data_IF_017832746847
#
_entry.id   IF_017832746847
#
_cell.length_a   1.000
_cell.length_b   1.000
_cell.length_c   1.000
_cell.angle_alpha   90.00
_cell.angle_beta   90.00
_cell.angle_gamma   90.00
#
_symmetry.space_group_name_H-M   'P 1'
#
loop_
_entity.id
_entity.type
_entity.pdbx_description
1 polymer ?
#
# COMPACT_ATOMS: atom_id res chain seq x y z
N UNK A 1 8.02 -24.03 -33.72
CA UNK A 1 7.54 -22.97 -32.74
C UNK A 1 7.97 -21.74 -32.58
N UNK A 2 7.21 -20.92 -33.68
CA UNK A 2 7.93 -19.59 -34.28
C UNK A 2 7.93 -18.24 -32.91
N UNK A 3 8.39 -17.34 -33.07
CA UNK A 3 8.80 -16.68 -32.36
C UNK A 3 7.94 -15.80 -31.50
N UNK A 4 6.60 -16.21 -32.50
CA UNK A 4 5.73 -15.06 -32.16
C UNK A 4 5.03 -15.71 -31.01
N UNK A 5 5.14 -17.35 -30.73
CA UNK A 5 4.26 -18.08 -29.81
C UNK A 5 5.28 -18.06 -28.50
N UNK A 6 6.41 -17.93 -28.85
CA UNK A 6 7.50 -17.82 -27.53
C UNK A 6 6.94 -15.86 -26.74
N UNK A 7 7.21 -15.39 -27.77
CA UNK A 7 6.38 -13.54 -27.09
C UNK A 7 4.65 -13.71 -26.65
N UNK A 8 4.26 -14.68 -27.49
CA UNK A 8 2.91 -14.60 -27.00
C UNK A 8 2.36 -15.39 -25.59
N UNK A 9 3.22 -16.27 -25.22
CA UNK A 9 3.60 -17.00 -23.85
C UNK A 9 4.23 -16.23 -22.52
N UNK A 10 5.33 -15.65 -23.77
CA UNK A 10 6.23 -14.27 -21.88
C UNK A 10 5.15 -13.32 -21.86
N UNK A 11 4.07 -12.76 -22.52
CA UNK A 11 3.01 -11.80 -22.32
C UNK A 11 1.94 -12.33 -21.22
N UNK A 12 1.66 -13.71 -21.34
CA UNK A 12 0.67 -14.25 -21.34
C UNK A 12 0.16 -14.99 -19.46
N UNK A 13 2.01 -14.32 -18.73
CA UNK A 13 1.78 -14.97 -17.19
C UNK A 13 2.32 -13.87 -16.65
N UNK A 14 2.12 -12.99 -16.35
CA UNK A 14 2.37 -12.57 -15.07
C UNK A 14 2.92 -13.27 -13.94
N UNK A 15 1.67 -13.57 -13.42
CA UNK A 15 2.58 -14.66 -11.95
C UNK A 15 2.94 -16.11 -12.05
N UNK A 16 3.87 -16.39 -13.52
CA UNK A 16 3.96 -17.75 -13.42
C UNK A 16 5.05 -18.51 -12.76
N UNK A 17 5.11 -17.53 -11.75
CA UNK A 17 6.41 -18.22 -10.78
C UNK A 17 6.12 -18.78 -9.36
N UNK A 18 7.02 -19.61 -8.94
CA UNK A 18 7.03 -19.85 -7.58
C UNK A 18 6.82 -19.36 -6.98
N UNK A 19 6.33 -18.92 -5.80
CA UNK A 19 6.52 -18.13 -4.66
C UNK A 19 7.15 -18.64 -3.31
N UNK A 20 8.75 -19.73 -3.79
CA UNK A 20 8.77 -20.55 -2.78
C UNK A 20 10.27 -19.57 -2.17
N UNK A 21 10.52 -18.59 -2.56
CA UNK A 21 11.69 -18.23 -1.44
C UNK A 21 10.95 -16.27 -1.33
N UNK A 22 12.32 -15.85 -0.19
CA UNK A 22 11.56 -14.66 0.16
C UNK A 22 11.36 -13.58 -1.33
N UNK A 23 12.62 -13.63 -1.74
CA UNK A 23 12.75 -12.81 -2.98
C UNK A 23 11.49 -13.35 -4.17
N UNK A 24 11.42 -14.10 -4.59
CA UNK A 24 10.24 -14.49 -5.47
C UNK A 24 8.71 -13.86 -4.54
N UNK A 25 8.74 -14.15 -3.44
CA UNK A 25 7.32 -13.02 -2.63
C UNK A 25 7.66 -11.76 -3.02
N UNK A 26 9.10 -11.03 -3.04
CA UNK A 26 8.81 -9.69 -2.47
C UNK A 26 8.38 -9.11 -4.07
N UNK A 27 9.23 -9.78 -5.25
CA UNK A 27 8.78 -9.52 -6.83
C UNK A 27 7.47 -9.56 -7.33
N UNK A 28 6.78 -11.04 -6.56
CA UNK A 28 5.32 -11.24 -6.08
C UNK A 28 4.55 -9.75 -6.07
N UNK A 29 4.94 -8.95 -4.83
CA UNK A 29 3.94 -7.87 -4.23
C UNK A 29 4.36 -6.90 -4.99
N UNK A 30 5.49 -6.54 -5.81
CA UNK A 30 6.04 -5.47 -6.25
C UNK A 30 5.10 -5.51 -7.46
N UNK A 31 5.07 -6.70 -8.58
CA UNK A 31 4.20 -6.73 -9.68
C UNK A 31 2.98 -6.34 -8.78
N UNK A 32 2.19 -6.75 -8.12
CA UNK A 32 0.95 -6.49 -7.47
C UNK A 32 0.64 -5.40 -7.47
N UNK A 33 1.42 -4.44 -6.83
CA UNK A 33 0.91 -2.29 -6.19
C UNK A 33 1.22 -2.56 -7.59
N UNK A 34 2.27 -2.55 -8.69
CA UNK A 34 2.32 -2.21 -10.04
C UNK A 34 1.21 -2.38 -10.83
N UNK A 35 -0.06 -3.60 -11.04
CA UNK A 35 -0.64 -3.92 -11.53
C UNK A 35 -1.90 -3.15 -11.03
N UNK A 36 -2.26 -3.07 -9.19
CA UNK A 36 -3.20 -2.61 -8.87
C UNK A 36 -3.39 -0.64 -9.23
N UNK A 37 -1.91 -0.35 -8.81
CA UNK A 37 -1.72 1.22 -9.10
C UNK A 37 -1.97 1.41 -10.78
N UNK A 38 -1.52 0.66 -11.96
CA UNK A 38 -1.81 1.14 -13.18
C UNK A 38 -3.45 0.95 -13.49
N UNK A 39 -4.20 -0.10 -12.94
CA UNK A 39 -5.05 -0.50 -13.16
C UNK A 39 -6.43 0.59 -12.54
N UNK A 40 -5.99 1.45 -11.49
CA UNK A 40 -6.89 2.69 -10.54
C UNK A 40 -6.28 3.72 -11.01
N UNK A 41 -5.19 3.71 -11.97
CA UNK A 41 -5.32 5.25 -12.82
C UNK A 41 -5.67 5.09 -14.19
N UNK A 42 -6.00 4.15 -14.80
CA UNK A 42 -6.62 3.40 -16.05
C UNK A 42 -7.94 3.68 -15.55
N UNK A 43 -8.36 2.92 -14.82
CA UNK A 43 -9.84 2.70 -14.53
C UNK A 43 -10.82 4.40 -14.39
N UNK A 44 -10.07 4.95 -13.63
CA UNK A 44 -9.83 6.54 -13.00
C UNK A 44 -9.63 7.37 -14.25
N UNK A 45 -9.13 6.88 -14.87
CA UNK A 45 -8.79 8.01 -16.48
C UNK A 45 -7.94 9.35 -16.12
N UNK A 46 -6.74 9.06 -15.31
CA UNK A 46 -5.91 9.77 -14.86
C UNK A 46 -4.83 10.53 -15.52
N UNK A 47 -4.61 9.08 -16.60
CA UNK A 47 -3.17 8.87 -17.55
C UNK A 47 -4.02 8.56 -18.87
N UNK A 48 -3.58 9.70 -19.89
CA UNK A 48 -4.03 9.26 -21.26
C UNK A 48 -3.49 7.73 -21.48
N UNK A 49 -4.61 6.83 -22.63
CA UNK A 49 -4.06 5.85 -22.73
C UNK A 49 -2.83 5.05 -23.34
N UNK A 50 -1.98 6.09 -23.86
CA UNK A 50 -0.74 6.01 -24.64
C UNK A 50 0.29 5.48 -23.40
N UNK A 51 -0.14 5.99 -22.42
CA UNK A 51 0.51 5.99 -21.03
C UNK A 51 0.74 4.25 -20.90
N UNK A 52 -0.12 3.75 -21.20
CA UNK A 52 -0.42 1.98 -20.67
C UNK A 52 0.01 1.40 -21.87
N UNK A 53 0.10 -0.15 -21.39
CA UNK A 53 0.45 -1.01 -22.32
C UNK A 53 -0.75 -2.73 -21.36
N UNK A 54 -1.47 -2.90 -22.69
CA UNK A 54 -2.09 -4.03 -22.42
C UNK A 54 -1.26 -5.51 -21.87
N UNK A 55 -2.09 -6.43 -21.08
CA UNK A 55 -1.31 -7.37 -20.47
C UNK A 55 -2.25 -8.30 -20.36
N UNK A 56 -1.87 -9.68 -20.02
CA UNK A 56 -3.29 -10.25 -19.87
C UNK A 56 -2.53 -11.20 -18.13
N UNK A 57 -3.61 -11.12 -17.25
CA UNK A 57 -3.74 -12.20 -16.17
C UNK A 57 -4.70 -12.65 -15.71
N UNK A 58 -3.93 -14.39 -16.02
CA UNK A 58 -5.14 -15.10 -16.17
C UNK A 58 -5.89 -14.99 -18.07
N UNK A 59 -7.71 -14.85 -17.80
CA UNK A 59 -8.12 -14.82 -18.75
C UNK A 59 -8.34 -12.88 -18.65
N UNK A 60 -7.47 -12.35 -18.31
CA UNK A 60 -8.15 -10.64 -17.56
C UNK A 60 -7.26 -10.24 -18.17
N UNK A 61 -7.84 -8.81 -19.33
CA UNK A 61 -6.62 -8.44 -20.07
C UNK A 61 -6.57 -6.69 -19.75
N UNK A 62 -5.53 -6.42 -18.76
CA UNK A 62 -4.89 -5.69 -17.85
C UNK A 62 -4.22 -4.05 -18.44
N UNK A 63 -4.62 -3.08 -18.46
CA UNK A 63 -3.39 -1.86 -18.60
C UNK A 63 -2.48 -1.43 -17.64
N UNK A 64 -1.07 -1.83 -17.92
CA UNK A 64 0.02 -1.61 -17.34
C UNK A 64 0.70 -0.65 -17.69
N UNK A 65 1.15 0.53 -17.05
CA UNK A 65 1.98 1.41 -16.81
C UNK A 65 3.21 1.48 -17.57
N UNK A 66 3.41 1.97 -19.17
CA UNK A 66 4.30 2.10 -19.39
C UNK A 66 5.80 2.56 -18.80
N UNK A 67 6.93 1.92 -18.41
CA UNK A 67 7.98 2.91 -17.80
C UNK A 67 8.08 3.82 -18.91
N UNK A 68 8.31 4.07 -20.28
CA UNK A 68 8.76 4.47 -21.64
C UNK A 68 7.80 5.87 -21.75
N UNK A 69 6.53 5.75 -21.22
CA UNK A 69 5.57 7.03 -21.13
C UNK A 69 5.67 8.58 -21.55
N UNK A 70 5.01 8.67 -22.34
CA UNK A 70 5.36 10.26 -22.68
C UNK A 70 4.83 11.41 -21.77
N UNK A 71 3.78 10.94 -21.24
CA UNK A 71 2.88 11.79 -19.92
C UNK A 71 3.81 11.68 -18.69
N UNK A 72 4.28 13.39 -18.35
CA UNK A 72 4.68 13.64 -17.19
C UNK A 72 4.51 12.97 -15.66
N UNK A 73 2.84 13.14 -15.73
CA UNK A 73 2.17 12.62 -14.41
C UNK A 73 3.15 11.17 -14.08
N UNK A 74 2.03 10.27 -15.65
CA UNK A 74 2.81 9.01 -15.47
C UNK A 74 3.99 8.52 -14.97
N UNK A 75 5.38 9.16 -15.72
CA UNK A 75 6.47 8.92 -15.41
C UNK A 75 6.88 9.57 -13.98
N UNK A 76 6.64 10.59 -12.98
CA UNK A 76 6.68 11.03 -11.74
C UNK A 76 5.89 9.50 -11.31
N UNK A 77 4.68 9.24 -11.02
CA UNK A 77 4.17 8.04 -10.54
C UNK A 77 5.01 6.57 -10.74
N UNK A 78 5.88 6.19 -11.72
CA UNK A 78 6.77 5.76 -11.92
C UNK A 78 7.93 5.79 -11.02
N UNK A 79 8.83 6.82 -11.17
CA UNK A 79 9.81 7.37 -10.11
C UNK A 79 9.08 7.08 -8.44
N UNK A 80 7.88 7.27 -8.39
CA UNK A 80 7.70 7.45 -6.88
C UNK A 80 7.63 5.72 -6.01
N UNK A 81 7.07 4.66 -7.79
CA UNK A 81 6.75 3.24 -7.20
C UNK A 81 8.33 2.80 -7.00
N UNK A 82 9.53 3.09 -7.59
CA UNK A 82 10.64 3.29 -6.84
C UNK A 82 11.24 3.05 -6.19
N UNK A 83 11.32 3.93 -5.19
CA UNK A 83 11.00 4.61 -4.12
C UNK A 83 10.41 4.01 -2.94
N UNK A 84 9.11 3.36 -3.34
CA UNK A 84 8.77 2.49 -2.93
C UNK A 84 9.11 0.77 -2.78
N UNK A 85 9.29 0.39 -4.07
CA UNK A 85 10.54 -0.67 -4.46
C UNK A 85 11.47 -0.64 -3.08
N UNK A 86 12.18 0.08 -3.12
CA UNK A 86 13.50 0.56 -2.49
C UNK A 86 13.26 0.51 -0.95
N UNK A 87 12.15 1.00 -0.62
CA UNK A 87 11.81 1.03 0.82
C UNK A 87 11.09 -0.90 1.35
N UNK A 88 10.21 -1.24 0.31
CA UNK A 88 9.96 -2.80 0.29
C UNK A 88 11.10 -3.73 0.58
N UNK A 89 12.31 -3.32 -0.20
CA UNK A 89 13.62 -4.43 -0.45
C UNK A 89 13.73 -4.40 0.87
N UNK A 90 13.84 -3.42 2.19
CA UNK A 90 14.68 -3.42 3.36
C UNK A 90 13.46 -3.40 4.02
N UNK A 91 12.54 -4.04 3.65
CA UNK A 91 11.09 -4.46 4.85
C UNK A 91 11.06 -2.81 5.70
N UNK A 92 11.02 -1.85 5.27
CA UNK A 92 10.82 -0.72 5.94
C UNK A 92 9.38 -0.11 5.74
N UNK A 93 8.58 -0.34 4.52
CA UNK A 93 7.29 0.18 4.11
C UNK A 93 6.07 -0.65 5.14
N UNK A 94 5.78 0.15 5.93
CA UNK A 94 4.43 -0.39 6.24
C UNK A 94 3.03 0.08 5.80
N UNK A 95 3.56 1.35 5.52
CA UNK A 95 2.08 1.36 4.48
C UNK A 95 2.25 2.31 3.08
N UNK A 96 1.92 1.78 1.80
CA UNK A 96 1.79 3.06 1.02
C UNK A 96 0.29 4.01 0.73
N UNK A 97 0.22 4.95 0.47
CA UNK A 97 -1.05 5.19 0.52
C UNK A 97 -0.74 5.99 -1.03
N UNK A 98 -2.15 6.70 -1.82
CA UNK A 98 -2.24 7.44 -3.00
C UNK A 98 -3.33 8.09 -2.79
N UNK A 99 -3.15 9.35 -2.32
CA UNK A 99 -4.44 10.39 -2.31
C UNK A 99 -4.55 10.95 -3.79
N UNK A 100 -6.03 10.79 -4.01
CA UNK A 100 -6.58 12.23 -5.22
C UNK A 100 -7.17 13.17 -4.59
N UNK A 101 -6.50 14.40 -5.04
CA UNK A 101 -7.65 15.77 -4.33
C UNK A 101 -7.39 16.63 -5.26
N UNK A 102 -8.06 17.42 -5.60
CA UNK A 102 -9.06 18.30 -6.76
C UNK A 102 -7.74 19.45 -6.01
N UNK A 103 -7.62 20.40 -5.14
CA UNK A 103 -6.45 21.59 -4.79
C UNK A 103 -4.84 21.24 -5.13
N UNK A 104 -4.23 21.76 -5.50
CA UNK A 104 -2.53 21.36 -5.35
C UNK A 104 -2.30 21.99 -4.50
N UNK A 105 -2.79 23.32 -3.73
CA UNK A 105 -2.36 23.80 -2.22
C UNK A 105 -2.36 23.29 -1.54
N UNK A 106 -3.98 22.11 -1.32
CA UNK A 106 -4.08 21.26 -0.84
C UNK A 106 -4.15 19.71 -0.59
N UNK A 107 -2.72 19.14 -0.38
CA UNK A 107 -2.50 17.85 -0.49
C UNK A 107 -2.98 16.82 0.27
N UNK A 108 -3.70 17.36 1.61
CA UNK A 108 -4.49 16.46 2.51
C UNK A 108 -5.82 16.37 2.54
N UNK A 109 -6.97 17.19 2.13
CA UNK A 109 -8.09 17.37 1.42
C UNK A 109 -8.29 16.21 0.23
N UNK A 110 -8.37 15.02 0.53
CA UNK A 110 -8.68 13.94 -0.74
C UNK A 110 -9.98 13.51 -0.81
N UNK A 111 -10.46 13.75 -1.88
CA UNK A 111 -11.67 12.79 -2.33
C UNK A 111 -11.80 11.26 -2.52
N UNK A 112 -10.59 10.54 -2.73
CA UNK A 112 -10.29 9.36 -2.80
C UNK A 112 -8.86 8.93 -2.69
N UNK A 113 -8.59 7.66 -1.70
CA UNK A 113 -7.65 6.99 -1.11
C UNK A 113 -7.28 5.80 -1.70
N UNK A 114 -5.93 5.15 -1.43
CA UNK A 114 -5.63 3.90 -2.58
C UNK A 114 -4.73 3.48 -1.27
N UNK A 115 -5.18 2.75 -0.32
CA UNK A 115 -3.89 2.48 1.14
C UNK A 115 -3.51 0.73 0.73
N UNK A 116 -2.14 1.00 0.73
CA UNK A 116 -1.21 -0.67 0.59
C UNK A 116 -0.85 -0.92 2.14
N UNK A 117 -1.01 -2.06 3.02
CA UNK A 117 -0.72 -2.18 3.75
C UNK A 117 -0.09 -3.49 3.75
N UNK A 118 1.26 -3.51 4.30
CA UNK A 118 2.59 -4.89 4.08
C UNK A 118 2.30 -5.05 5.60
N UNK A 119 2.36 -6.61 5.24
CA UNK A 119 3.36 -6.92 6.79
C UNK A 119 4.26 -8.06 5.90
N UNK A 120 5.38 -8.39 7.05
CA UNK A 120 6.76 -9.36 6.14
C UNK A 120 6.48 -10.30 7.75
N UNK A 121 6.78 -11.16 7.04
CA UNK A 121 7.30 -12.60 8.09
C UNK A 121 8.82 -13.38 7.91
N UNK A 122 9.28 -13.44 9.22
CA UNK A 122 10.84 -13.41 9.26
C UNK A 122 11.00 -15.58 8.39
N UNK A 123 9.99 -16.04 8.66
CA UNK A 123 9.67 -17.63 8.76
C UNK A 123 8.68 -18.21 7.41
N UNK A 124 7.56 -17.02 6.63
CA UNK A 124 6.69 -18.33 6.53
C UNK A 124 5.56 -17.99 7.56
N UNK A 125 4.46 -18.38 7.07
CA UNK A 125 3.50 -18.59 8.10
C UNK A 125 3.84 -18.75 9.69
N UNK A 126 3.91 -18.26 10.66
CA UNK A 126 4.11 -18.98 11.81
C UNK A 126 3.12 -19.43 12.55
N UNK A 127 3.78 -20.37 12.63
CA UNK A 127 2.87 -21.49 13.33
C UNK A 127 2.32 -21.43 14.67
N UNK A 128 0.84 -20.87 14.95
CA UNK A 128 0.61 -20.60 15.64
C UNK A 128 0.06 -22.37 16.33
N UNK A 129 0.23 -22.19 17.31
CA UNK A 129 0.51 -24.40 17.72
C UNK A 129 -1.36 -23.93 18.32
N UNK A 130 -1.93 -23.02 18.63
CA UNK A 130 -3.70 -22.76 18.98
C UNK A 130 -4.10 -22.61 18.26
N UNK A 131 -3.90 -23.07 17.07
CA UNK A 131 -5.03 -23.14 15.52
C UNK A 131 -5.04 -24.29 15.46
N UNK A 132 -5.74 -25.42 16.55
CA UNK A 132 -5.80 -26.57 16.69
C UNK A 132 -7.18 -27.05 15.61
N UNK A 133 -7.50 -26.56 14.60
CA UNK A 133 -8.82 -26.77 13.64
C UNK A 133 -8.57 -26.78 12.55
N UNK A 134 -8.22 -28.10 12.17
CA UNK A 134 -7.84 -28.67 10.56
C UNK A 134 -7.32 -28.13 9.51
N UNK A 135 -6.30 -27.85 9.25
CA UNK A 135 -5.62 -27.10 7.91
C UNK A 135 -4.54 -26.40 8.11
N UNK A 136 -3.10 -26.82 8.01
CA UNK A 136 -2.14 -25.79 7.35
C UNK A 136 -2.60 -25.08 6.01
N UNK A 137 -3.13 -23.78 6.22
CA UNK A 137 -2.93 -23.04 5.48
C UNK A 137 -2.07 -22.47 4.40
N UNK A 138 -1.13 -23.40 3.74
CA UNK A 138 -0.31 -23.14 3.49
C UNK A 138 -0.73 -22.25 1.54
N UNK A 139 -0.53 -21.12 1.82
CA UNK A 139 -0.56 -20.24 0.83
C UNK A 139 -0.49 -21.02 -0.67
N UNK A 140 -1.08 -21.77 -1.44
CA UNK A 140 -0.54 -22.11 -2.70
C UNK A 140 -0.35 -20.97 -3.83
N UNK A 141 0.65 -21.40 -4.74
CA UNK A 141 0.49 -20.59 -5.85
C UNK A 141 -1.08 -20.66 -6.82
N UNK A 142 -1.73 -21.47 -6.71
CA UNK A 142 -3.43 -21.03 -6.86
C UNK A 142 -4.24 -20.23 -6.50
N UNK A 143 -4.13 -20.08 -5.21
CA UNK A 143 -4.53 -19.41 -3.97
C UNK A 143 -4.27 -18.25 -4.08
N UNK A 144 -2.95 -17.76 -5.02
CA UNK A 144 -2.37 -16.72 -4.68
C UNK A 144 -2.66 -15.91 -6.01
N UNK A 145 -3.31 -16.87 -7.51
CA UNK A 145 -3.15 -16.60 -8.58
C UNK A 145 -5.00 -16.26 -8.65
N UNK A 146 -5.43 -16.92 -7.94
CA UNK A 146 -7.17 -16.53 -7.66
C UNK A 146 -7.28 -15.39 -7.04
N UNK A 147 -6.16 -14.78 -5.24
CA UNK A 147 -6.76 -13.70 -5.31
C UNK A 147 -5.95 -12.38 -6.06
N UNK A 148 -5.06 -12.91 -6.44
CA UNK A 148 -4.61 -11.37 -7.50
C UNK A 148 -5.54 -11.66 -8.39
N UNK A 149 -6.39 -12.38 -9.37
CA UNK A 149 -7.70 -12.08 -10.61
C UNK A 149 -8.83 -11.29 -9.42
N UNK A 150 -9.37 -11.58 -8.31
CA UNK A 150 -10.24 -11.19 -7.26
C UNK A 150 -9.65 -9.99 -7.12
N UNK A 151 -8.96 -9.53 -6.83
CA UNK A 151 -8.15 -7.83 -6.64
C UNK A 151 -8.65 -7.23 -7.88
N UNK A 152 -7.73 -7.85 -8.87
CA UNK A 152 -8.16 -7.05 -10.13
C UNK A 152 -10.28 -6.47 -10.45
N UNK A 153 -10.77 -7.61 -10.26
CA UNK A 153 -12.29 -7.85 -10.72
C UNK A 153 -12.48 -7.46 -9.63
N UNK A 154 -12.51 -7.31 -8.25
CA UNK A 154 -13.28 -6.32 -7.30
C UNK A 154 -12.80 -4.87 -7.65
N UNK A 155 -11.44 -4.61 -8.36
CA UNK A 155 -11.16 -3.07 -8.86
C UNK A 155 -11.81 -2.53 -9.65
N UNK A 156 -12.25 -2.87 -11.13
CA UNK A 156 -12.72 -2.99 -11.79
C UNK A 156 -14.76 -2.39 -11.84
N UNK A 157 -14.82 -3.44 -10.40
CA UNK A 157 -15.93 -3.62 -10.00
C UNK A 157 -16.36 -2.20 -9.01
N UNK A 158 -15.81 -1.98 -8.24
CA UNK A 158 -15.55 -0.60 -8.09
C UNK A 158 -15.55 0.85 -8.47
N UNK A 159 -14.54 0.30 -10.08
CA UNK A 159 -14.27 1.68 -9.82
C UNK A 159 -14.98 1.82 -10.76
N UNK A 160 -16.23 1.50 -11.53
CA UNK A 160 -17.86 1.22 -12.27
C UNK A 160 -18.42 1.80 -11.66
N UNK A 161 -18.28 1.61 -10.45
CA UNK A 161 -19.86 1.80 -8.86
C UNK A 161 -19.10 3.59 -8.55
N UNK A 162 -18.34 4.05 -8.53
CA UNK A 162 -17.67 5.25 -8.30
C UNK A 162 -17.93 6.36 -9.73
N UNK A 163 -18.16 7.34 -8.96
CA UNK A 163 -18.49 8.62 -9.99
C UNK A 163 -17.33 9.09 -10.52
N UNK A 164 -17.48 9.56 -11.99
CA UNK A 164 -16.30 10.03 -12.56
C UNK A 164 -15.03 10.98 -12.24
N UNK A 165 -13.49 10.95 -12.04
CA UNK A 165 -13.29 11.82 -11.09
C UNK A 165 -13.32 13.51 -12.05
N UNK A 166 -13.00 14.53 -11.26
CA UNK A 166 -12.53 15.89 -11.38
C UNK A 166 -11.65 16.52 -12.86
N UNK A 167 -11.76 16.67 -13.85
CA UNK A 167 -11.28 17.13 -14.80
C UNK A 167 -9.68 17.34 -14.74
N UNK A 168 -10.00 18.24 -13.75
CA UNK A 168 -8.30 18.23 -12.82
C UNK A 168 -8.25 17.56 -11.81
N UNK A 169 -7.52 16.64 -11.89
CA UNK A 169 -7.03 15.80 -10.08
C UNK A 169 -5.59 16.14 -10.08
N UNK A 170 -4.96 16.10 -8.48
CA UNK A 170 -3.67 15.98 -8.65
C UNK A 170 -2.82 14.47 -7.59
N UNK A 171 -2.21 14.02 -7.48
CA UNK A 171 -1.76 12.88 -6.64
C UNK A 171 -1.03 13.19 -5.80
N UNK A 172 -0.88 12.40 -4.68
CA UNK A 172 -0.03 12.53 -3.94
C UNK A 172 0.16 11.31 -3.38
N UNK A 173 1.87 10.69 -2.87
CA UNK A 173 1.98 9.54 -2.03
C UNK A 173 2.83 9.65 -0.74
N UNK A 174 2.09 9.11 -0.12
CA UNK A 174 2.54 9.19 1.28
C UNK A 174 3.03 7.32 1.38
N UNK A 175 4.06 7.19 2.06
CA UNK A 175 5.00 6.12 2.67
C UNK A 175 5.00 6.22 4.02
N UNK A 176 4.48 5.36 5.14
CA UNK A 176 4.42 4.52 6.52
C UNK A 176 5.64 3.89 7.11
N UNK A 177 6.08 4.08 8.05
CA UNK A 177 7.29 3.11 7.98
C UNK A 177 7.14 2.33 9.00
N UNK A 178 8.33 0.76 9.35
CA UNK A 178 8.15 0.19 10.52
C UNK A 178 9.14 0.87 11.30
N UNK A 179 8.79 1.81 12.11
CA UNK A 179 9.73 1.98 12.90
C UNK A 179 10.64 1.66 14.10
N UNK A 180 10.29 0.20 14.09
CA UNK A 180 11.16 -0.43 14.76
C UNK A 180 12.60 -0.94 14.17
N UNK A 181 12.45 -1.08 12.98
CA UNK A 181 13.66 -1.69 11.64
C UNK A 181 14.13 -0.49 10.46
N UNK A 182 13.53 0.43 10.71
CA UNK A 182 13.77 2.01 9.73
C UNK A 182 14.79 2.59 10.61
N UNK A 183 15.91 3.11 10.25
CA UNK A 183 16.48 3.94 10.56
C UNK A 183 16.07 5.89 10.21
N UNK A 184 15.94 6.41 11.35
CA UNK A 184 15.92 7.55 11.30
C UNK A 184 16.22 8.68 9.96
N UNK A 185 17.56 8.56 9.89
CA UNK A 185 18.12 8.71 8.45
C UNK A 185 17.63 8.23 6.73
N UNK A 186 16.64 7.29 6.86
CA UNK A 186 16.52 6.85 5.61
C UNK A 186 15.73 7.69 4.95
N UNK A 187 15.93 7.80 3.73
CA UNK A 187 15.13 8.75 2.95
C UNK A 187 14.94 7.73 1.29
N UNK A 188 13.62 7.42 1.46
CA UNK A 188 13.65 6.38 -0.15
C UNK A 188 13.87 7.83 -1.44
N UNK A 189 14.43 6.91 -3.00
CA UNK A 189 14.40 7.89 -3.96
C UNK A 189 13.50 8.57 -3.98
N UNK A 190 13.36 9.73 -4.01
CA UNK A 190 11.56 10.73 -4.80
C UNK A 190 11.23 11.41 -3.85
N UNK A 191 11.28 10.83 -2.80
CA UNK A 191 10.56 10.79 -1.71
C UNK A 191 11.44 12.29 -0.68
N UNK A 192 10.36 12.73 -0.04
CA UNK A 192 11.20 14.29 0.77
C UNK A 192 10.04 13.64 2.44
N UNK A 193 10.79 14.25 3.28
CA UNK A 193 10.04 14.09 4.94
C UNK A 193 8.52 14.71 4.39
N UNK A 194 7.16 13.93 5.17
CA UNK A 194 6.57 14.56 5.32
C UNK A 194 5.75 15.81 6.57
N UNK A 195 5.47 16.71 6.39
CA UNK A 195 4.97 17.55 7.62
C UNK A 195 3.69 17.10 8.27
N UNK A 196 3.05 16.53 7.66
CA UNK A 196 1.69 16.18 7.89
C UNK A 196 0.71 14.95 7.51
N UNK A 197 0.46 14.58 8.73
CA UNK A 197 0.41 12.70 9.14
C UNK A 197 -1.27 12.40 8.53
N UNK A 198 -2.33 13.50 8.66
CA UNK A 198 -3.12 13.25 8.13
C UNK A 198 -3.68 12.96 6.91
N UNK A 199 -4.51 12.48 6.13
CA UNK A 199 -5.32 12.69 4.53
C UNK A 199 -6.65 12.64 5.43
N UNK A 200 -7.51 14.03 5.18
CA UNK A 200 -8.93 14.69 5.24
C UNK A 200 -9.77 13.89 4.05
N UNK A 201 -10.99 13.61 4.80
CA UNK A 201 -12.24 13.56 3.41
C UNK A 201 -12.80 14.33 3.67
N UNK A 202 -13.58 15.20 3.01
CA UNK A 202 -14.88 16.46 3.03
C UNK A 202 -16.17 15.13 3.22
N UNK A 203 -16.51 15.50 4.70
CA UNK A 203 -17.82 14.64 4.72
C UNK A 203 -17.64 13.21 5.46
N UNK A 204 -18.34 11.92 5.16
CA UNK A 204 -18.10 10.65 5.53
C UNK A 204 -17.10 10.19 4.64
N UNK A 205 -15.97 9.10 4.82
CA UNK A 205 -15.12 8.59 4.00
C UNK A 205 -15.79 6.94 3.91
N UNK A 206 -16.20 6.69 2.84
CA UNK A 206 -16.76 4.85 3.06
C UNK A 206 -15.45 4.10 2.63
N UNK A 207 -15.02 2.92 3.11
CA UNK A 207 -13.79 2.30 3.29
C UNK A 207 -14.53 1.07 2.57
N UNK A 208 -13.35 0.81 1.25
CA UNK A 208 -13.73 -0.47 1.16
C UNK A 208 -12.58 -1.39 0.57
N UNK A 209 -12.94 -2.61 1.60
CA UNK A 209 -12.10 -4.15 1.04
C UNK A 209 -11.75 -4.37 -0.35
N UNK A 210 -10.43 -4.15 -1.09
CA UNK A 210 -10.55 -4.79 -2.07
C UNK A 210 -10.41 -5.78 -2.05
N UNK A 211 -9.06 -6.20 -1.86
CA UNK A 211 -8.24 -7.44 -1.52
C UNK A 211 -7.22 -7.59 -0.64
N UNK A 212 -6.69 -8.75 -0.17
CA UNK A 212 -5.53 -9.09 0.61
C UNK A 212 -5.08 -10.05 -0.22
N UNK A 213 -3.69 -10.19 -0.44
CA UNK A 213 -3.13 -10.85 -0.99
C UNK A 213 -2.33 -11.62 -0.18
N UNK A 214 -1.68 -12.84 0.07
CA UNK A 214 -0.51 -13.40 0.81
C UNK A 214 -0.15 -14.54 0.33
N UNK A 215 1.31 -13.99 0.64
CA UNK A 215 2.46 -15.26 0.37
C UNK A 215 2.93 -15.80 1.62
N UNK A 216 3.76 -16.86 1.27
CA UNK A 216 4.72 -17.14 2.43
C UNK A 216 5.47 -16.07 3.01
N UNK A 217 6.02 -14.93 2.45
CA UNK A 217 6.89 -14.06 3.25
C UNK A 217 6.29 -12.91 3.24
N UNK A 218 5.13 -12.76 2.54
CA UNK A 218 4.60 -11.22 2.78
C UNK A 218 3.31 -11.24 2.60
N UNK A 219 2.64 -10.10 3.39
CA UNK A 219 0.96 -10.13 2.85
C UNK A 219 1.42 -8.22 2.43
N UNK A 220 -0.37 -8.31 1.21
CA UNK A 220 -0.03 -7.05 0.77
C UNK A 220 -1.53 -6.57 0.99
N UNK A 221 -2.32 -5.99 1.57
CA UNK A 221 -4.06 -5.03 1.81
C UNK A 221 -4.24 -4.02 1.26
N UNK A 222 -4.62 -4.25 0.22
CA UNK A 222 -5.84 -2.92 -0.89
C UNK A 222 -6.97 -2.69 -0.32
N UNK A 223 -6.83 -1.50 0.32
CA UNK A 223 -8.50 -0.59 0.72
C UNK A 223 -8.60 0.77 0.15
N UNK A 224 -9.41 1.00 -0.60
CA UNK A 224 -9.81 2.30 -1.05
C UNK A 224 -11.13 2.79 -0.54
N UNK A 225 -10.84 4.24 -0.61
CA UNK A 225 -11.59 5.00 0.50
C UNK A 225 -11.82 6.64 -0.49
N UNK A 226 -13.51 6.50 -0.61
CA UNK A 226 -13.86 7.55 -1.28
C UNK A 226 -14.45 8.40 -0.47
N UNK A 227 -14.95 9.62 -1.03
CA UNK A 227 -15.90 10.46 -0.03
C UNK A 227 -17.11 9.67 -0.43
N UNK A 228 -18.02 9.62 0.22
CA UNK A 228 -19.48 9.60 0.49
C UNK A 228 -20.97 9.97 -0.73
N UNK A 229 -19.88 11.42 -0.88
CA UNK A 229 -21.07 11.80 -2.02
C UNK A 229 -20.69 11.54 -3.47
N UNK A 230 -19.53 10.95 -3.47
CA UNK A 230 -19.02 9.74 -4.60
C UNK A 230 -19.33 8.75 -5.11
N UNK A 231 -20.69 8.36 -4.71
CA UNK A 231 -21.11 6.74 -4.04
C UNK A 231 -21.98 6.46 -4.81
N UNK A 232 -22.79 7.76 -5.82
CA UNK A 232 -23.87 8.11 -6.36
C UNK A 232 -24.46 6.85 -6.93
N UNK A 233 -24.09 5.40 -7.69
CA UNK A 233 -24.52 4.28 -8.21
C UNK A 233 -24.89 3.14 -7.11
N UNK A 234 -24.05 3.24 -5.54
CA UNK A 234 -23.97 1.97 -5.24
C UNK A 234 -24.70 2.16 -4.19
N UNK A 235 -25.36 3.30 -4.13
CA UNK A 235 -26.80 3.87 -3.00
C UNK A 235 -27.97 3.12 -4.08
N UNK A 236 -28.43 2.90 -4.79
CA UNK A 236 -29.31 2.31 -5.64
C UNK A 236 -29.46 0.75 -5.75
N UNK A 237 -28.24 0.26 -6.02
CA UNK A 237 -28.17 -1.53 -6.56
C UNK A 237 -27.50 -1.95 -5.15
N UNK A 238 -27.74 -2.71 -4.22
CA UNK A 238 -27.39 -3.67 -3.35
C UNK A 238 -26.02 -4.70 -3.93
N UNK A 239 -25.14 -4.51 -4.51
CA UNK A 239 -23.95 -4.68 -5.09
C UNK A 239 -22.82 -5.38 -4.64
N UNK A 240 -22.57 -4.92 -3.10
CA UNK A 240 -21.50 -5.47 -2.29
C UNK A 240 -22.08 -5.27 -0.64
N UNK A 241 -21.96 -6.55 -0.56
CA UNK A 241 -22.36 -7.29 0.86
C UNK A 241 -21.83 -6.04 1.81
N UNK A 242 -22.86 -6.10 2.90
CA UNK A 242 -22.11 -5.09 4.65
C UNK A 242 -21.15 -5.56 4.42
N UNK A 243 -20.56 -6.47 4.48
CA UNK A 243 -19.18 -6.93 5.38
C UNK A 243 -17.96 -6.51 4.08
N UNK A 244 -17.79 -6.14 3.34
CA UNK A 244 -17.23 -5.34 2.29
C UNK A 244 -17.07 -3.31 2.52
N UNK A 245 -17.97 -3.12 3.41
CA UNK A 245 -18.09 -1.79 3.42
C UNK A 245 -18.06 -1.59 4.46
N UNK A 246 -17.18 -0.62 5.28
CA UNK A 246 -16.64 -0.10 6.79
C UNK A 246 -17.61 1.58 6.23
N UNK A 247 -18.71 2.11 6.83
CA UNK A 247 -19.14 3.61 6.86
C UNK A 247 -18.27 3.90 8.33
N UNK A 248 -17.67 4.91 7.66
CA UNK A 248 -16.66 5.86 9.23
C UNK A 248 -17.20 6.77 9.03
N UNK A 249 -18.21 7.88 9.74
CA UNK A 249 -18.16 9.24 10.07
C UNK A 249 -16.91 9.77 10.11
N UNK A 250 -16.10 10.75 9.76
CA UNK A 250 -15.30 11.52 10.33
C UNK A 250 -15.66 11.94 12.08
N UNK A 251 -15.80 11.23 12.76
CA UNK A 251 -15.28 11.28 14.01
C UNK A 251 -13.73 11.50 14.41
N UNK A 252 -13.25 12.93 14.84
CA UNK A 252 -12.21 13.33 14.91
C UNK A 252 -11.08 12.05 15.70
N UNK A 253 -10.81 10.59 14.98
CA UNK A 253 -9.94 9.88 15.38
C UNK A 253 -8.21 9.93 15.56
N UNK A 254 -8.12 10.35 16.29
CA UNK A 254 -6.10 10.47 16.69
C UNK A 254 -5.71 9.67 15.75
N UNK A 255 -4.85 9.39 15.10
CA UNK A 255 -3.97 7.93 15.17
C UNK A 255 -3.00 9.32 15.60
N UNK A 256 -2.64 8.15 17.07
CA UNK A 256 -2.51 8.91 18.25
C UNK A 256 -1.11 9.84 18.42
N UNK A 257 -1.06 10.85 18.22
CA UNK A 257 0.33 11.62 18.42
C UNK A 257 1.35 11.23 19.86
N UNK A 258 2.35 11.12 19.16
CA UNK A 258 3.53 11.28 20.49
C UNK A 258 4.18 12.79 20.63
N UNK A 259 3.15 13.69 21.39
CA UNK A 259 3.89 14.92 21.47
C UNK A 259 5.27 15.45 21.79
N UNK A 260 5.83 15.86 20.91
CA UNK A 260 6.21 17.13 21.70
C UNK A 260 7.13 18.14 20.92
N UNK A 261 6.97 19.79 21.30
CA UNK A 261 7.15 20.88 20.59
C UNK A 261 8.67 21.01 20.15
N UNK A 262 8.98 21.33 19.23
CA UNK A 262 9.94 22.78 18.90
C UNK A 262 9.48 23.05 17.47
N UNK A 263 9.91 25.10 17.12
CA UNK A 263 9.98 25.60 16.20
C UNK A 263 11.37 24.94 15.96
N UNK A 264 11.84 25.47 14.48
CA UNK A 264 11.85 26.60 13.77
C UNK A 264 11.99 26.72 12.12
N UNK A 265 11.94 27.75 11.44
CA UNK A 265 11.58 27.94 10.07
C UNK A 265 13.09 28.03 9.37
N UNK A 266 12.61 27.42 8.02
CA UNK A 266 13.31 27.81 7.01
C UNK A 266 12.58 27.47 5.99
N UNK A 267 11.55 28.77 5.00
CA UNK A 267 12.04 29.16 4.04
C UNK A 267 12.52 28.44 2.78
N UNK A 268 12.10 29.06 1.69
CA UNK A 268 12.32 29.39 0.08
C UNK A 268 12.54 27.52 -0.43
N UNK A 269 11.91 27.11 -1.82
CA UNK A 269 11.45 28.03 -2.61
C UNK A 269 10.71 26.99 -3.70
N UNK A 270 9.84 27.39 -4.83
CA UNK A 270 8.90 26.75 -5.71
C UNK A 270 9.74 26.19 -6.74
N UNK A 271 9.04 25.10 -7.90
CA UNK A 271 8.83 24.56 -9.07
C UNK A 271 9.49 22.92 -8.55
N UNK A 272 9.72 21.93 -9.33
CA UNK A 272 8.51 21.68 -10.25
C UNK A 272 7.51 19.90 -9.61
N UNK A 273 6.32 20.53 -11.01
CA UNK A 273 5.09 19.92 -10.84
C UNK A 273 4.55 19.31 -9.49
N UNK A 274 3.22 20.21 -9.61
CA UNK A 274 1.71 19.82 -8.36
C UNK A 274 1.60 18.32 -7.55
N UNK A 275 2.01 17.57 -7.57
CA UNK A 275 2.04 15.96 -7.08
C UNK A 275 3.16 15.83 -6.23
N UNK A 276 3.06 15.74 -5.16
CA UNK A 276 3.90 15.64 -3.61
C UNK A 276 4.09 14.41 -3.26
N UNK A 277 5.24 13.73 -2.95
CA UNK A 277 5.37 12.35 -2.87
C UNK A 277 6.33 12.44 -1.49
N UNK A 278 5.69 12.38 -0.33
CA UNK A 278 5.97 12.14 1.09
C UNK A 278 6.06 11.08 1.90
N UNK A 279 7.49 11.07 3.20
CA UNK A 279 7.32 9.85 4.15
C UNK A 279 7.30 10.30 5.40
N UNK A 280 6.71 9.54 6.08
CA UNK A 280 6.79 9.41 7.89
C UNK A 280 8.37 9.38 8.45
N UNK A 281 8.89 9.77 9.14
CA UNK A 281 10.19 9.60 10.08
C UNK A 281 9.90 8.03 10.70
N UNK A 282 10.97 7.45 11.10
CA UNK A 282 10.83 6.58 12.05
C UNK A 282 11.01 7.22 13.53
N UNK A 283 10.47 6.88 14.51
CA UNK A 283 10.56 7.38 15.93
C UNK A 283 11.26 6.28 16.56
N UNK A 284 12.48 6.63 17.21
CA UNK A 284 13.07 5.96 18.27
C UNK A 284 12.24 5.76 19.26
N UNK A 285 11.95 4.99 19.34
CA UNK A 285 11.01 4.27 21.09
C UNK A 285 12.17 4.74 22.22
N UNK A 286 12.03 5.68 22.79
CA UNK A 286 12.95 6.43 23.87
C UNK A 286 12.28 4.69 25.19
N UNK A 287 13.12 3.86 25.02
CA UNK A 287 13.14 2.55 26.12
C UNK A 287 12.57 3.69 27.84
N UNK A 288 11.47 3.95 28.09
CA UNK A 288 11.33 3.86 29.50
C UNK A 288 11.77 2.59 30.03
N UNK A 289 13.55 3.12 30.38
CA UNK A 289 14.77 1.96 31.44
C UNK A 289 13.83 2.69 32.99
N UNK A 290 12.39 1.96 33.12
CA UNK A 290 12.06 2.00 34.76
C UNK A 290 12.30 0.25 35.28
N UNK A 291 13.01 -0.57 35.22
CA UNK A 291 13.10 -1.25 36.36
C UNK A 291 14.49 -1.55 37.47
N UNK A 292 13.90 -0.42 38.38
CA UNK A 292 14.53 -0.76 39.81
C UNK A 292 14.27 -1.54 40.44
N UNK A 293 14.37 -2.44 40.58
CA UNK A 293 14.60 -3.65 42.02
C UNK A 293 15.60 -4.55 42.51
N UNK A 294 16.49 -3.76 42.83
CA UNK A 294 18.11 -4.43 43.36
C UNK A 294 16.93 -5.46 44.42
N UNK A 295 17.40 -6.64 44.48
CA UNK A 295 17.26 -7.81 45.10
C UNK A 295 18.05 -8.23 45.63
N UNK A 296 19.01 -8.07 46.25
CA UNK A 296 20.15 -8.63 46.56
C UNK A 296 20.10 -9.54 47.93
N UNK A 297 19.45 -10.46 47.65
CA UNK A 297 19.23 -11.50 48.51
C UNK A 297 20.35 -12.64 48.43
N UNK A 298 21.16 -12.19 49.30
CA UNK A 298 21.94 -13.65 49.71
C UNK A 298 21.93 -14.26 50.72
N UNK A 299 21.99 -15.57 50.09
CA UNK A 299 22.29 -17.00 51.26
C UNK A 299 22.58 -17.98 50.66
N UNK A 300 24.01 -18.33 51.31
CA UNK A 300 25.15 -19.83 51.57
C UNK A 300 24.67 -20.79 50.93
N UNK A 301 25.40 -21.00 49.67
CA UNK A 301 26.03 -22.46 49.93
C UNK A 301 26.09 -23.33 50.91
N UNK A 302 25.65 -24.14 51.40
CA UNK A 302 25.68 -25.79 51.99
C UNK A 302 26.39 -26.77 51.28
N UNK A 303 27.94 -27.27 52.00
CA UNK A 303 28.64 -28.30 51.22
C UNK A 303 27.25 -29.71 51.56
N UNK A 304 27.36 -30.54 50.91
CA UNK A 304 27.16 -32.14 51.21
C UNK A 304 28.29 -32.32 51.41
N UNK A 305 28.01 -33.74 52.44
CA UNK A 305 29.32 -34.73 52.65
C UNK A 305 29.67 -35.26 52.04
#
# INVERSE_FOLDING_TARGET
MTTLQKKVNQDKQVLAEALDTEAQSLVFVKRMVVIAVSSITYLRGIFPEDSYRSRYLEDLCIKVLKQDCSSPGAHKLIKWLMGCFDALEKRYLQMLVIGVHTSPHDSNHVIESYQFKFRYSEHGPQMDILSNVNGDIRVTLEDTKKASTLLIRKLFLLMQNLEALPTAVHLTMKLYYNDDVTPPEYEPPGFKAGANESLWFEGTAVHFRVGDLQSRYHTMKLRVTAAQSRLGKLQDGGQLSENEMEMETPSLHHIRPAETVMRNHEQDLPSEDESVAQFKQPKKSIAKRKCVRSNAGRRKKKKCF
#
